data_IF_056483832993
#
_entry.id   IF_056483832993
#
_cell.length_a   1.000
_cell.length_b   1.000
_cell.length_c   1.000
_cell.angle_alpha   90.00
_cell.angle_beta   90.00
_cell.angle_gamma   90.00
#
_symmetry.space_group_name_H-M   'P 1'
#
loop_
_entity.id
_entity.type
_entity.pdbx_description
1 polymer ?
#
# COMPACT_ATOMS: atom_id res chain seq x y z
N UNK A 1 -27.04 -39.98 18.91
CA UNK A 1 -25.67 -38.80 18.79
C UNK A 1 -26.83 -37.81 19.29
N UNK A 2 -26.03 -37.12 20.55
CA UNK A 2 -26.95 -36.10 21.13
C UNK A 2 -26.68 -34.77 19.76
N UNK A 3 -27.55 -34.14 19.51
CA UNK A 3 -27.96 -32.97 18.69
C UNK A 3 -26.75 -32.17 18.93
N UNK A 4 -25.47 -31.85 19.21
CA UNK A 4 -24.77 -31.00 19.91
C UNK A 4 -24.98 -29.72 20.10
N UNK A 5 -24.44 -29.32 21.17
CA UNK A 5 -25.18 -27.94 21.58
C UNK A 5 -24.01 -27.15 20.31
N UNK A 6 -24.84 -26.08 20.07
CA UNK A 6 -24.25 -25.10 18.78
C UNK A 6 -23.12 -24.04 19.33
N UNK A 7 -21.94 -24.09 18.78
CA UNK A 7 -20.80 -22.85 19.40
C UNK A 7 -20.95 -21.98 18.63
N UNK A 8 -21.19 -20.92 19.15
CA UNK A 8 -21.10 -20.02 18.87
C UNK A 8 -19.89 -18.59 19.36
N UNK A 9 -19.41 -18.07 18.87
CA UNK A 9 -18.72 -17.14 19.37
C UNK A 9 -18.50 -15.83 18.65
N UNK A 10 -18.92 -14.80 20.19
CA UNK A 10 -19.55 -13.75 19.84
C UNK A 10 -18.64 -12.51 20.22
N UNK A 11 -16.78 -12.99 20.18
CA UNK A 11 -15.97 -12.29 19.92
C UNK A 11 -15.74 -11.88 18.33
N UNK A 12 -16.01 -10.68 18.75
CA UNK A 12 -15.22 -9.43 17.31
C UNK A 12 -14.19 -8.62 17.75
N UNK A 13 -13.56 -9.03 16.30
CA UNK A 13 -12.16 -7.99 16.69
C UNK A 13 -11.96 -6.84 15.45
N UNK A 14 -12.45 -6.10 16.11
CA UNK A 14 -12.35 -4.58 15.70
C UNK A 14 -11.03 -4.13 14.79
N UNK A 15 -10.68 -4.64 13.58
CA UNK A 15 -9.09 -4.08 13.18
C UNK A 15 -9.09 -3.02 12.61
N UNK A 16 -8.72 -1.86 12.88
CA UNK A 16 -8.75 -0.17 12.12
C UNK A 16 -7.79 -0.92 10.73
N UNK A 17 -7.07 -1.50 10.79
CA UNK A 17 -5.84 -1.84 9.82
C UNK A 17 -6.52 -2.70 8.45
N UNK A 18 -7.34 -3.49 8.56
CA UNK A 18 -8.78 -4.37 8.07
C UNK A 18 -9.85 -3.62 6.96
N UNK A 19 -9.87 -2.72 7.96
CA UNK A 19 -11.06 -1.36 7.52
C UNK A 19 -10.01 -0.46 6.78
N UNK A 20 -9.25 -0.43 6.78
CA UNK A 20 -8.37 0.45 5.59
C UNK A 20 -8.15 -0.59 4.16
N UNK A 21 -7.75 -1.44 4.59
CA UNK A 21 -7.54 -2.58 3.21
C UNK A 21 -8.66 -2.59 2.56
N UNK A 22 -9.65 -3.39 2.80
CA UNK A 22 -11.43 -2.77 2.47
C UNK A 22 -12.01 -1.79 1.95
N UNK A 23 -11.33 -0.69 1.98
CA UNK A 23 -11.97 0.35 1.37
C UNK A 23 -10.62 0.89 0.64
N UNK A 24 -9.79 0.09 0.53
CA UNK A 24 -8.86 0.61 -0.61
C UNK A 24 -9.75 0.81 -2.20
N UNK A 25 -10.15 1.79 -2.81
CA UNK A 25 -10.68 1.93 -4.01
C UNK A 25 -9.66 2.28 -5.48
N UNK A 26 -9.31 1.55 -6.40
CA UNK A 26 -8.30 1.99 -7.10
C UNK A 26 -9.14 3.15 -7.79
N UNK A 27 -10.26 3.21 -8.73
CA UNK A 27 -10.57 4.07 -9.61
C UNK A 27 -10.24 5.60 -8.75
N UNK A 28 -11.24 6.14 -7.26
CA UNK A 28 -10.74 6.99 -6.55
C UNK A 28 -9.28 7.60 -6.76
N UNK A 29 -8.36 6.48 -6.05
CA UNK A 29 -6.72 6.77 -6.31
C UNK A 29 -6.44 7.55 -7.14
N UNK A 30 -6.72 6.29 -8.65
CA UNK A 30 -6.56 7.08 -10.00
C UNK A 30 -6.95 8.66 -10.28
N UNK A 31 -8.51 8.61 -9.71
CA UNK A 31 -8.44 10.40 -9.89
C UNK A 31 -7.94 11.55 -9.24
N UNK A 32 -7.92 10.79 -7.97
CA UNK A 32 -7.00 11.90 -6.93
C UNK A 32 -5.60 12.13 -7.80
N UNK A 33 -4.97 11.17 -8.26
CA UNK A 33 -3.75 11.24 -8.66
C UNK A 33 -3.58 12.29 -9.81
N UNK A 34 -4.72 12.19 -11.31
CA UNK A 34 -5.19 12.83 -12.47
C UNK A 34 -5.20 14.33 -11.52
N UNK A 35 -5.57 14.79 -10.70
CA UNK A 35 -6.06 16.13 -10.18
C UNK A 35 -4.88 16.92 -9.87
N UNK A 36 -4.36 15.78 -9.38
CA UNK A 36 -2.69 16.00 -8.59
C UNK A 36 -1.58 16.42 -9.89
N UNK A 37 -1.39 15.65 -10.88
CA UNK A 37 -0.92 15.80 -11.87
C UNK A 37 -0.92 17.35 -12.56
N UNK A 38 -2.60 17.48 -12.90
CA UNK A 38 -2.94 19.02 -13.12
C UNK A 38 -2.63 19.70 -12.67
N UNK A 39 -3.24 20.03 -11.01
CA UNK A 39 -2.33 21.05 -10.16
C UNK A 39 -0.75 21.28 -10.55
N UNK A 40 -0.54 20.25 -10.57
CA UNK A 40 1.38 20.15 -10.46
C UNK A 40 1.58 20.85 -11.85
N UNK A 41 1.10 20.60 -12.84
CA UNK A 41 1.38 20.93 -14.26
C UNK A 41 1.34 23.13 -14.22
N UNK A 42 -0.32 23.18 -13.88
CA UNK A 42 0.01 24.35 -13.57
C UNK A 42 0.81 25.32 -12.55
N UNK A 43 1.48 25.31 -11.62
CA UNK A 43 1.96 25.48 -10.61
C UNK A 43 3.27 25.38 -11.56
N UNK A 44 3.58 24.30 -12.18
CA UNK A 44 5.08 24.31 -13.05
C UNK A 44 5.12 25.39 -13.58
N UNK A 45 4.34 25.47 -14.95
CA UNK A 45 3.97 26.31 -15.68
C UNK A 45 4.18 27.65 -15.35
N UNK A 46 3.42 28.48 -14.24
CA UNK A 46 3.15 29.73 -13.39
C UNK A 46 4.88 30.32 -13.22
N UNK A 47 5.34 29.32 -12.68
CA UNK A 47 6.72 29.41 -11.78
C UNK A 47 7.63 29.14 -12.97
N UNK A 48 7.62 28.32 -13.74
CA UNK A 48 8.38 28.93 -15.24
C UNK A 48 8.24 29.74 -16.06
N UNK A 49 6.95 30.50 -16.12
CA UNK A 49 6.54 31.76 -16.78
C UNK A 49 6.84 32.53 -16.74
N UNK A 50 6.84 33.08 -15.15
CA UNK A 50 7.29 34.22 -14.13
C UNK A 50 8.64 34.01 -14.48
N UNK A 51 9.63 32.98 -14.15
CA UNK A 51 11.12 33.15 -14.26
C UNK A 51 11.59 33.60 -15.69
N UNK A 52 10.60 32.96 -16.50
CA UNK A 52 11.34 33.57 -18.00
C UNK A 52 10.97 34.54 -18.34
N UNK A 53 10.07 35.40 -17.97
CA UNK A 53 9.73 36.77 -17.72
C UNK A 53 10.70 37.90 -17.19
N UNK A 54 11.46 37.27 -15.93
CA UNK A 54 12.02 37.81 -15.16
C UNK A 54 13.85 37.96 -16.03
N UNK A 55 13.45 36.52 -16.10
CA UNK A 55 14.72 36.42 -16.80
C UNK A 55 15.37 37.50 -18.16
N UNK A 56 14.10 37.92 -19.10
CA UNK A 56 14.01 38.37 -20.31
C UNK A 56 14.40 40.04 -19.69
N UNK A 57 13.92 39.58 -18.25
CA UNK A 57 14.16 41.51 -18.02
C UNK A 57 15.44 41.82 -17.45
N UNK A 58 16.59 41.08 -17.06
CA UNK A 58 17.45 40.97 -16.73
C UNK A 58 17.47 40.93 -15.50
N UNK A 59 16.64 40.82 -14.65
CA UNK A 59 16.78 41.32 -12.98
C UNK A 59 16.35 39.63 -12.47
N UNK A 60 16.68 38.53 -12.94
CA UNK A 60 16.37 36.99 -12.36
C UNK A 60 18.17 37.41 -11.61
N UNK A 61 17.94 36.96 -10.37
CA UNK A 61 18.41 36.58 -9.35
C UNK A 61 18.43 35.43 -8.41
N UNK A 62 19.57 34.63 -7.96
CA UNK A 62 19.31 33.39 -7.14
C UNK A 62 18.08 33.44 -5.84
N UNK A 63 17.68 34.30 -5.49
CA UNK A 63 16.73 34.96 -4.46
C UNK A 63 15.23 34.36 -4.73
N UNK A 64 15.50 35.47 -5.95
CA UNK A 64 13.83 34.66 -6.40
C UNK A 64 13.73 33.79 -7.40
N UNK A 65 14.12 33.33 -7.80
CA UNK A 65 13.90 31.93 -8.39
C UNK A 65 13.55 30.62 -7.03
N UNK A 66 14.37 31.04 -6.29
CA UNK A 66 14.08 30.60 -4.81
C UNK A 66 12.77 30.55 -4.60
N UNK A 67 12.34 31.77 -4.52
CA UNK A 67 11.12 32.64 -3.72
C UNK A 67 9.60 31.73 -4.63
N UNK A 68 10.50 31.62 -6.41
CA UNK A 68 9.50 30.66 -6.60
C UNK A 68 9.10 29.28 -6.96
N UNK A 69 9.94 29.01 -5.91
CA UNK A 69 10.39 27.08 -5.61
C UNK A 69 11.20 26.74 -7.03
N UNK A 70 11.73 27.48 -7.48
CA UNK A 70 12.76 26.69 -8.60
C UNK A 70 14.52 26.72 -8.12
N UNK A 71 14.47 25.11 -7.55
CA UNK A 71 15.48 25.06 -7.01
C UNK A 71 16.73 24.12 -8.11
N UNK A 72 18.21 24.20 -7.46
CA UNK A 72 19.59 23.83 -8.35
C UNK A 72 19.04 22.28 -7.86
N UNK A 73 20.34 21.30 -8.33
CA UNK A 73 20.17 19.91 -8.30
C UNK A 73 20.79 19.20 -6.81
N UNK A 74 21.17 20.31 -6.02
CA UNK A 74 21.86 20.29 -4.49
C UNK A 74 20.61 20.49 -3.64
N UNK A 75 20.24 21.64 -3.78
CA UNK A 75 19.16 22.09 -2.72
C UNK A 75 17.78 21.31 -3.00
N UNK A 76 17.48 20.99 -4.48
CA UNK A 76 16.26 19.87 -4.68
C UNK A 76 16.61 18.28 -3.97
N UNK A 77 17.75 17.64 -4.20
CA UNK A 77 18.34 16.55 -3.53
C UNK A 77 18.53 16.79 -1.95
N UNK A 78 18.38 17.80 -1.43
CA UNK A 78 18.38 17.79 0.43
C UNK A 78 17.10 17.86 0.94
N UNK A 79 16.40 19.12 -0.38
CA UNK A 79 15.04 19.15 0.25
C UNK A 79 14.21 17.07 0.06
N UNK A 80 14.57 16.43 -1.01
CA UNK A 80 14.06 15.23 -0.60
C UNK A 80 14.28 14.03 0.22
N UNK A 81 15.71 14.46 0.65
CA UNK A 81 16.39 14.06 1.82
C UNK A 81 15.67 14.15 2.94
N UNK A 82 15.24 15.18 3.53
CA UNK A 82 15.00 15.86 4.40
C UNK A 82 13.35 15.44 4.69
N UNK A 83 12.50 15.13 3.38
CA UNK A 83 11.14 14.34 3.40
C UNK A 83 11.24 12.67 3.65
N UNK A 84 12.44 12.57 3.68
CA UNK A 84 12.40 10.98 3.93
C UNK A 84 12.74 10.11 2.79
N UNK A 85 13.10 10.59 1.93
CA UNK A 85 13.45 9.69 0.44
C UNK A 85 14.48 8.83 0.53
N UNK A 86 14.52 7.89 0.35
CA UNK A 86 16.35 7.24 0.81
C UNK A 86 16.65 6.88 -0.58
N UNK A 87 17.25 7.99 -0.94
CA UNK A 87 18.05 7.74 -2.30
C UNK A 87 19.48 8.42 -2.20
N UNK A 88 20.45 8.09 -3.23
CA UNK A 88 21.69 8.30 -3.50
C UNK A 88 21.87 9.87 -4.07
N UNK A 89 22.40 10.63 -4.35
CA UNK A 89 22.61 12.02 -5.03
C UNK A 89 23.02 11.68 -6.44
N UNK A 90 24.07 10.65 -6.66
CA UNK A 90 24.41 9.74 -7.82
C UNK A 90 23.42 9.21 -8.84
N UNK A 91 22.17 8.72 -8.14
CA UNK A 91 20.87 8.20 -8.24
C UNK A 91 19.94 8.91 -8.83
N UNK A 92 19.81 10.21 -7.60
CA UNK A 92 18.64 11.10 -7.85
C UNK A 92 19.20 12.01 -9.54
N UNK A 93 20.65 12.83 -9.41
CA UNK A 93 21.17 13.39 -10.52
C UNK A 93 20.68 12.05 -11.40
N UNK A 94 21.17 11.04 -12.09
CA UNK A 94 20.99 10.18 -13.07
C UNK A 94 19.05 10.21 -13.10
N UNK A 95 18.24 10.65 -11.96
CA UNK A 95 16.90 10.57 -12.54
C UNK A 95 16.74 11.70 -13.42
N UNK A 96 17.13 12.62 -13.05
CA UNK A 96 16.85 14.33 -13.54
C UNK A 96 17.40 14.15 -15.11
N UNK A 97 18.95 13.71 -14.92
CA UNK A 97 19.45 13.86 -16.50
C UNK A 97 18.37 12.36 -17.15
N UNK A 98 18.24 11.51 -16.57
CA UNK A 98 17.26 10.47 -17.49
C UNK A 98 15.35 11.41 -17.72
N UNK A 99 15.34 12.34 -16.83
CA UNK A 99 13.82 13.22 -17.40
C UNK A 99 12.87 12.51 -16.52
N UNK A 100 13.52 11.48 -15.72
CA UNK A 100 11.88 10.51 -14.71
C UNK A 100 11.84 12.14 -13.34
N UNK A 101 12.57 12.80 -13.33
CA UNK A 101 12.43 14.09 -12.58
C UNK A 101 12.41 15.37 -13.16
N UNK A 102 11.31 16.07 -13.37
CA UNK A 102 10.87 16.97 -14.31
C UNK A 102 11.77 18.21 -13.83
N UNK A 103 12.89 18.78 -15.18
CA UNK A 103 13.64 19.85 -14.69
C UNK A 103 13.16 20.73 -15.77
N UNK A 104 13.36 21.67 -15.69
CA UNK A 104 13.35 23.13 -16.66
C UNK A 104 14.51 24.07 -16.48
N UNK A 105 14.50 24.60 -17.51
CA UNK A 105 15.81 25.42 -18.31
C UNK A 105 15.41 26.60 -18.38
N UNK A 106 16.02 27.64 -17.70
CA UNK A 106 15.79 28.97 -17.42
C UNK A 106 17.28 29.55 -17.93
N UNK A 107 17.13 30.24 -18.95
CA UNK A 107 18.54 30.66 -19.47
C UNK A 107 19.49 29.53 -19.84
N UNK A 108 20.74 29.61 -18.95
CA UNK A 108 21.64 28.39 -19.05
C UNK A 108 21.76 27.26 -17.92
N UNK A 109 20.65 28.05 -17.26
CA UNK A 109 20.68 26.61 -15.84
C UNK A 109 19.55 25.70 -15.98
N UNK A 110 19.59 24.71 -15.03
CA UNK A 110 18.71 24.03 -15.13
C UNK A 110 18.09 23.69 -13.88
N UNK A 111 17.17 24.06 -13.67
CA UNK A 111 16.38 23.88 -12.31
C UNK A 111 15.30 23.10 -11.64
N UNK A 112 14.76 22.79 -11.27
CA UNK A 112 14.06 21.52 -10.70
C UNK A 112 13.18 22.30 -9.51
N UNK A 113 11.51 22.33 -9.98
CA UNK A 113 10.44 23.03 -9.35
C UNK A 113 10.59 22.16 -7.95
N UNK A 114 10.08 22.65 -6.68
CA UNK A 114 10.12 22.02 -5.47
C UNK A 114 8.71 21.26 -5.51
N UNK A 115 7.76 21.80 -6.38
CA UNK A 115 6.34 20.93 -6.36
C UNK A 115 6.75 19.47 -6.69
N UNK A 116 7.80 19.36 -7.39
CA UNK A 116 8.22 17.78 -8.11
C UNK A 116 8.95 17.21 -7.44
N UNK A 117 9.82 17.65 -6.26
CA UNK A 117 10.40 16.78 -5.26
C UNK A 117 8.93 16.47 -4.32
N UNK A 118 8.15 17.57 -4.01
CA UNK A 118 6.60 17.32 -2.93
C UNK A 118 6.39 16.54 -3.38
N UNK A 119 5.64 16.68 -4.59
CA UNK A 119 5.05 15.11 -5.14
C UNK A 119 5.71 13.83 -5.89
N UNK A 120 6.82 13.82 -5.34
CA UNK A 120 7.62 12.76 -5.37
C UNK A 120 7.86 12.18 -4.11
N UNK A 121 8.30 13.03 -2.91
CA UNK A 121 8.20 12.40 -1.83
C UNK A 121 7.08 11.86 -1.05
N UNK A 122 6.04 12.89 -1.17
CA UNK A 122 4.43 12.17 -0.99
C UNK A 122 3.96 10.64 -1.67
N UNK A 123 4.52 10.45 -3.02
CA UNK A 123 4.19 9.31 -3.81
C UNK A 123 5.54 8.29 -2.55
N UNK A 124 6.52 8.25 -2.50
CA UNK A 124 7.37 7.80 -1.86
C UNK A 124 6.68 7.39 -0.49
N UNK A 125 5.81 8.55 0.15
CA UNK A 125 5.37 7.75 1.20
C UNK A 125 4.18 7.38 1.18
N UNK A 126 3.31 7.60 0.54
CA UNK A 126 1.82 6.46 0.19
C UNK A 126 2.47 5.41 -0.41
N UNK A 127 2.95 5.11 -1.26
CA UNK A 127 3.15 4.11 -2.11
C UNK A 127 4.84 3.29 -2.20
N UNK A 128 4.85 2.30 -2.39
CA UNK A 128 6.12 1.30 -2.68
C UNK A 128 5.97 0.83 -4.42
N UNK A 129 7.42 1.13 -4.48
CA UNK A 129 7.69 0.45 -5.94
C UNK A 129 7.71 -1.26 -6.02
N UNK A 130 7.09 -1.61 -7.13
CA UNK A 130 6.62 -2.92 -7.35
C UNK A 130 7.70 -3.57 -6.73
N UNK A 131 9.22 -3.72 -6.71
CA UNK A 131 10.23 -4.09 -5.95
C UNK A 131 10.23 -4.03 -4.25
N UNK A 132 10.09 -3.10 -4.02
CA UNK A 132 10.26 -2.81 -2.67
C UNK A 132 8.58 -3.06 -2.00
N UNK A 133 7.34 -3.48 -2.33
CA UNK A 133 5.97 -3.87 -1.80
C UNK A 133 6.11 -5.39 -2.49
N UNK A 134 7.07 -5.89 -3.09
CA UNK A 134 7.80 -7.39 -3.15
C UNK A 134 8.54 -7.59 -1.83
N UNK A 135 9.43 -7.02 -1.47
CA UNK A 135 10.50 -7.23 -0.74
C UNK A 135 9.96 -7.07 0.75
N UNK A 136 8.52 -6.17 1.05
CA UNK A 136 7.67 -6.41 2.08
C UNK A 136 6.84 -7.49 2.63
N UNK A 137 6.60 -7.91 1.23
CA UNK A 137 5.50 -8.85 1.38
C UNK A 137 6.22 -10.39 1.77
N UNK A 138 6.94 -10.31 1.52
CA UNK A 138 8.52 -11.14 0.96
C UNK A 138 8.78 -11.70 2.65
N UNK A 139 8.44 -10.93 3.39
CA UNK A 139 8.58 -11.03 5.20
C UNK A 139 7.64 -11.71 5.91
N UNK A 140 6.48 -11.91 5.18
CA UNK A 140 5.61 -12.66 5.78
C UNK A 140 4.49 -13.95 4.99
N UNK A 141 4.79 -13.71 3.66
CA UNK A 141 4.31 -14.57 2.74
C UNK A 141 5.22 -14.92 2.03
N UNK A 142 5.64 -16.38 1.90
CA UNK A 142 6.17 -17.01 0.75
C UNK A 142 5.58 -17.25 -1.04
N UNK A 143 6.12 -16.23 -1.65
CA UNK A 143 5.61 -15.74 -2.69
C UNK A 143 7.16 -15.55 -3.72
N UNK A 144 6.92 -15.69 -5.33
CA UNK A 144 8.24 -15.43 -5.78
C UNK A 144 7.43 -14.08 -6.79
N UNK A 145 8.67 -13.38 -7.06
CA UNK A 145 8.49 -11.98 -7.64
C UNK A 145 7.53 -12.29 -8.75
N UNK A 146 7.63 -13.18 -9.44
CA UNK A 146 6.53 -13.06 -10.68
C UNK A 146 5.08 -13.60 -10.30
N UNK A 147 4.68 -14.48 -9.64
CA UNK A 147 3.53 -14.72 -9.11
C UNK A 147 3.08 -13.36 -8.14
N UNK A 148 4.00 -12.28 -7.81
CA UNK A 148 3.95 -11.32 -6.83
C UNK A 148 3.10 -10.25 -8.20
N UNK A 149 3.94 -10.30 -9.40
CA UNK A 149 3.76 -9.22 -10.95
C UNK A 149 2.22 -9.87 -10.91
N UNK A 150 1.99 -11.00 -11.16
CA UNK A 150 0.87 -11.68 -11.71
C UNK A 150 -0.50 -11.36 -11.27
N UNK A 151 -0.05 -11.22 -9.75
CA UNK A 151 -1.16 -10.62 -8.66
C UNK A 151 -1.62 -9.21 -9.24
N UNK A 152 -0.74 -8.35 -9.25
CA UNK A 152 -0.98 -6.96 -9.50
C UNK A 152 -1.53 -7.09 -10.78
N UNK A 153 -0.82 -8.10 -11.61
CA UNK A 153 -2.02 -7.80 -13.45
C UNK A 153 -3.18 -7.87 -13.04
N UNK A 154 -3.71 -9.42 -12.20
CA UNK A 154 -5.03 -9.51 -12.37
C UNK A 154 -5.52 -8.61 -10.79
N UNK A 155 -5.17 -7.82 -10.66
CA UNK A 155 -5.64 -6.58 -9.40
C UNK A 155 -6.26 -7.43 -8.46
N UNK A 156 -5.68 -8.53 -8.01
CA UNK A 156 -5.60 -8.82 -6.94
C UNK A 156 -4.70 -8.12 -5.79
N UNK A 157 -3.80 -7.33 -5.94
CA UNK A 157 -3.09 -6.22 -5.85
C UNK A 157 -3.31 -4.94 -5.98
N UNK A 158 -4.29 -4.27 -5.14
CA UNK A 158 -4.25 -2.86 -6.20
C UNK A 158 -2.59 -2.33 -6.11
N UNK A 159 -3.30 -1.91 -7.38
CA UNK A 159 -2.14 -1.11 -7.75
C UNK A 159 -2.65 0.51 -8.61
N UNK A 160 -1.87 1.25 -9.07
CA UNK A 160 -1.81 2.76 -9.73
C UNK A 160 -0.73 2.72 -10.48
N UNK A 161 -1.01 3.51 -12.08
CA UNK A 161 0.14 3.74 -12.73
C UNK A 161 0.36 5.42 -12.38
N UNK A 162 1.70 5.73 -12.01
CA UNK A 162 2.31 7.26 -12.10
C UNK A 162 2.93 7.12 -13.11
N UNK A 163 2.95 8.50 -14.03
CA UNK A 163 4.03 8.31 -15.47
C UNK A 163 3.57 7.09 -15.95
N UNK A 164 5.50 6.85 -15.67
CA UNK A 164 5.42 5.34 -16.37
C UNK A 164 5.36 4.07 -16.10
N UNK A 165 5.61 4.25 -14.32
CA UNK A 165 5.99 3.43 -13.32
C UNK A 165 4.54 2.40 -12.67
N UNK A 166 4.26 0.89 -12.39
CA UNK A 166 3.53 0.93 -11.92
C UNK A 166 3.86 0.95 -10.23
N UNK A 167 2.71 2.05 -9.42
CA UNK A 167 2.82 1.95 -7.78
C UNK A 167 1.89 1.05 -6.79
N UNK A 168 2.48 0.33 -5.95
CA UNK A 168 1.54 -0.26 -5.12
C UNK A 168 1.32 0.76 -3.84
N UNK A 169 -0.15 1.08 -3.35
CA UNK A 169 -0.03 1.37 -1.65
C UNK A 169 0.34 1.30 -1.12
N UNK A 170 0.85 1.42 -0.08
CA UNK A 170 1.85 1.16 1.09
C UNK A 170 0.90 -0.06 1.84
N UNK A 171 -0.28 1.04 2.33
CA UNK A 171 -1.69 0.21 2.97
C UNK A 171 -2.00 -1.39 3.08
N UNK A 172 -2.02 -1.33 1.00
CA UNK A 172 -2.53 -2.81 0.50
C UNK A 172 -1.45 -3.68 1.49
N UNK A 173 -0.14 -3.51 1.37
CA UNK A 173 0.89 -4.51 1.49
C UNK A 173 1.24 -4.58 2.89
N UNK A 174 1.24 -3.56 3.83
CA UNK A 174 1.16 -3.37 5.14
C UNK A 174 -0.38 -4.67 5.86
N UNK A 175 -1.04 -3.81 5.08
CA UNK A 175 -2.63 -4.52 5.74
C UNK A 175 -2.07 -5.62 5.35
N UNK A 176 -1.75 -6.29 4.23
CA UNK A 176 -1.84 -7.06 3.58
C UNK A 176 -0.78 -8.61 4.35
N UNK A 177 0.74 -7.70 4.82
CA UNK A 177 0.86 -8.68 5.53
C UNK A 177 0.47 -8.34 7.02
N UNK A 178 0.04 -7.83 7.44
CA UNK A 178 -0.94 -7.93 8.79
C UNK A 178 -1.98 -9.03 8.63
N UNK A 179 -2.31 -9.25 7.80
CA UNK A 179 -3.51 -10.31 7.83
C UNK A 179 -2.91 -11.46 7.81
N UNK A 180 -1.80 -11.82 6.93
CA UNK A 180 -0.75 -13.06 7.28
C UNK A 180 -0.39 -13.47 8.48
N UNK A 181 -0.62 -12.31 8.83
CA UNK A 181 0.46 -12.28 10.82
C UNK A 181 -1.12 -12.66 11.74
N UNK A 182 -1.82 -12.57 11.16
CA UNK A 182 -2.65 -11.89 12.55
C UNK A 182 -4.32 -12.88 11.96
N UNK A 183 -4.37 -13.28 11.07
CA UNK A 183 -5.62 -14.16 10.32
C UNK A 183 -5.06 -15.16 9.52
N UNK A 184 -6.16 -16.09 10.00
CA UNK A 184 -6.35 -17.21 9.12
C UNK A 184 -7.01 -17.40 7.54
N UNK A 185 -6.43 -17.80 6.58
CA UNK A 185 -7.83 -17.80 6.15
C UNK A 185 -8.39 -19.38 5.47
N UNK A 186 -9.28 -19.54 5.44
CA UNK A 186 -10.54 -20.90 5.66
C UNK A 186 -10.13 -21.95 5.65
N UNK A 187 -8.85 -22.40 4.45
CA UNK A 187 -8.43 -23.67 4.34
C UNK A 187 -7.21 -23.53 5.12
N UNK A 188 -6.51 -22.65 5.76
CA UNK A 188 -5.46 -22.59 7.10
C UNK A 188 -6.15 -23.10 8.28
N UNK A 189 -6.91 -22.30 8.65
CA UNK A 189 -8.06 -22.59 9.76
C UNK A 189 -8.24 -23.99 10.07
N UNK A 190 -9.21 -24.26 9.24
CA UNK A 190 -9.42 -26.07 8.61
C UNK A 190 -7.76 -27.20 9.13
N UNK A 191 -7.19 -26.51 8.47
CA UNK A 191 -5.76 -27.64 8.60
C UNK A 191 -5.35 -27.51 10.45
N UNK A 192 -5.17 -26.07 10.78
CA UNK A 192 -5.09 -25.60 12.02
C UNK A 192 -6.03 -27.00 13.00
N UNK A 193 -7.68 -26.54 12.73
CA UNK A 193 -8.24 -27.46 13.67
C UNK A 193 -8.36 -29.31 13.62
N UNK A 194 -7.57 -29.27 12.56
CA UNK A 194 -7.38 -30.85 12.00
C UNK A 194 -6.20 -31.16 12.65
N UNK A 195 -5.12 -30.42 13.19
CA UNK A 195 -3.77 -30.67 13.66
C UNK A 195 -3.90 -30.99 15.35
N UNK A 196 -4.87 -30.20 15.67
CA UNK A 196 -5.36 -30.06 16.90
C UNK A 196 -6.50 -31.17 16.80
N UNK A 197 -6.62 -32.16 16.60
CA UNK A 197 -7.28 -33.32 16.31
C UNK A 197 -9.19 -33.12 16.27
N UNK A 198 -9.52 -31.70 15.74
CA UNK A 198 -10.84 -31.63 15.71
C UNK A 198 -11.12 -31.51 13.85
N UNK A 199 -11.53 -33.33 13.80
CA UNK A 199 -12.30 -33.46 12.72
C UNK A 199 -13.05 -32.83 11.67
N UNK A 200 -12.87 -31.85 11.21
CA UNK A 200 -13.54 -30.87 10.57
C UNK A 200 -13.83 -30.77 8.77
N UNK A 201 -14.70 -31.18 7.93
CA UNK A 201 -14.64 -30.78 6.70
C UNK A 201 -14.66 -29.46 6.27
N UNK A 202 -14.09 -28.88 5.24
CA UNK A 202 -14.32 -27.64 4.68
C UNK A 202 -15.81 -26.66 4.29
N UNK A 203 -16.36 -27.92 3.83
CA UNK A 203 -17.72 -27.22 3.40
C UNK A 203 -18.62 -26.91 4.76
N UNK A 204 -18.33 -27.88 5.88
CA UNK A 204 -19.59 -27.89 7.28
C UNK A 204 -18.73 -26.54 8.07
N UNK A 205 -17.42 -26.37 7.83
CA UNK A 205 -17.09 -25.07 8.34
C UNK A 205 -17.24 -23.69 7.79
N UNK A 206 -17.65 -23.64 6.31
CA UNK A 206 -17.97 -22.49 5.25
C UNK A 206 -19.29 -22.31 5.86
N UNK A 207 -20.16 -23.66 6.24
CA UNK A 207 -21.50 -23.43 6.51
C UNK A 207 -21.46 -22.71 8.34
N UNK A 208 -20.64 -23.03 8.83
CA UNK A 208 -20.43 -22.40 9.88
C UNK A 208 -20.25 -20.91 10.31
N UNK A 209 -19.30 -20.39 9.34
CA UNK A 209 -19.03 -19.13 8.65
C UNK A 209 -20.51 -18.41 7.92
N UNK A 210 -20.99 -19.02 7.71
CA UNK A 210 -22.47 -18.52 6.71
C UNK A 210 -23.72 -18.53 7.49
N UNK A 211 -23.20 -19.23 8.52
CA UNK A 211 -24.54 -18.66 9.65
C UNK A 211 -24.23 -17.98 10.69
N UNK A 212 -22.97 -17.34 10.67
CA UNK A 212 -22.47 -16.40 11.41
C UNK A 212 -22.20 -16.73 12.70
N UNK A 213 -21.89 -18.22 12.82
CA UNK A 213 -21.05 -18.57 14.21
C UNK A 213 -19.79 -18.15 14.44
N UNK A 214 -19.36 -18.29 13.65
CA UNK A 214 -18.33 -18.20 13.51
C UNK A 214 -17.35 -16.34 13.40
N UNK A 215 -17.12 -15.31 14.02
CA UNK A 215 -16.85 -14.42 13.14
C UNK A 215 -15.63 -14.08 12.13
N UNK A 216 -15.84 -13.63 11.25
CA UNK A 216 -14.94 -13.32 10.21
C UNK A 216 -15.22 -12.29 9.51
N UNK A 217 -14.07 -12.01 8.43
CA UNK A 217 -13.91 -11.00 7.45
C UNK A 217 -13.84 -11.10 5.98
N UNK A 218 -14.34 -10.75 4.74
CA UNK A 218 -14.07 -10.63 3.54
C UNK A 218 -13.44 -9.86 3.24
N UNK A 219 -12.46 -10.12 2.65
CA UNK A 219 -11.10 -9.40 2.04
C UNK A 219 -11.00 -10.23 0.47
N UNK A 220 -10.76 -9.32 -0.88
CA UNK A 220 -10.56 -9.16 -1.98
C UNK A 220 -11.38 -10.92 -2.32
N UNK A 221 -12.17 -11.05 -2.18
CA UNK A 221 -13.06 -12.24 -2.16
C UNK A 221 -13.03 -13.54 -1.22
N UNK A 222 -11.90 -13.48 -0.22
CA UNK A 222 -11.13 -14.21 0.54
C UNK A 222 -11.92 -14.45 1.99
N UNK A 223 -12.45 -15.36 2.66
CA UNK A 223 -12.86 -15.11 4.29
C UNK A 223 -11.70 -15.40 5.19
N UNK A 224 -11.70 -14.79 6.21
CA UNK A 224 -10.12 -14.50 6.85
C UNK A 224 -10.92 -14.34 8.39
N UNK A 225 -10.08 -15.21 9.04
CA UNK A 225 -10.72 -15.00 10.47
C UNK A 225 -9.45 -14.86 11.06
N UNK A 226 -9.97 -14.19 12.19
CA UNK A 226 -8.96 -13.86 13.40
C UNK A 226 -8.14 -14.48 14.27
N UNK A 227 -7.16 -15.08 14.08
CA UNK A 227 -6.38 -15.88 15.07
C UNK A 227 -7.07 -16.47 16.65
N UNK A 228 -7.20 -15.44 17.31
CA UNK A 228 -7.52 -15.27 18.49
C UNK A 228 -8.90 -15.79 18.42
N UNK A 229 -10.08 -15.81 17.74
CA UNK A 229 -11.10 -16.49 17.23
C UNK A 229 -11.43 -18.06 17.02
N UNK A 230 -10.03 -18.26 16.39
CA UNK A 230 -10.01 -19.66 15.89
C UNK A 230 -9.56 -19.93 17.07
N UNK A 231 -8.69 -19.54 17.78
CA UNK A 231 -7.76 -20.08 19.54
C UNK A 231 -9.13 -20.56 20.29
N UNK A 232 -10.09 -19.60 20.57
CA UNK A 232 -11.11 -19.79 21.10
C UNK A 232 -12.22 -20.47 20.22
N UNK A 233 -12.32 -20.88 19.33
CA UNK A 233 -13.09 -21.72 18.32
C UNK A 233 -12.39 -23.40 19.13
N UNK A 234 -11.31 -23.68 19.21
CA UNK A 234 -10.73 -24.72 19.00
C UNK A 234 -10.86 -25.55 21.05
N UNK A 235 -10.96 -24.26 21.44
CA UNK A 235 -11.09 -24.22 23.31
C UNK A 235 -12.39 -24.40 23.41
N UNK A 236 -13.44 -24.16 22.78
CA UNK A 236 -14.87 -25.18 23.39
C UNK A 236 -14.74 -26.20 22.32
N UNK A 237 -14.39 -26.60 21.07
CA UNK A 237 -14.56 -27.86 20.25
C UNK A 237 -13.75 -29.11 21.39
N UNK A 238 -12.77 -28.62 22.02
CA UNK A 238 -11.68 -29.81 22.86
C UNK A 238 -12.40 -29.90 24.28
N UNK A 239 -12.95 -28.79 24.43
CA UNK A 239 -13.80 -29.06 26.26
C UNK A 239 -15.01 -29.60 25.45
N UNK A 240 -15.47 -29.63 24.51
CA UNK A 240 -16.97 -30.27 24.61
C UNK A 240 -16.69 -31.75 24.07
N UNK A 241 -15.27 -32.28 23.36
CA UNK A 241 -15.01 -33.31 22.96
C UNK A 241 -14.65 -34.10 24.28
N UNK A 242 -13.88 -33.36 25.37
CA UNK A 242 -13.66 -33.90 26.55
C UNK A 242 -14.73 -34.57 27.82
N UNK A 243 -15.83 -33.68 27.36
CA UNK A 243 -17.25 -33.72 28.23
C UNK A 243 -17.47 -34.88 27.65
N UNK A 244 -16.94 -36.01 26.85
CA UNK A 244 -17.88 -36.87 25.88
C UNK A 244 -18.65 -36.83 24.78
N UNK A 245 -19.15 -35.55 24.45
CA UNK A 245 -20.35 -35.19 23.44
C UNK A 245 -19.78 -34.86 22.42
#
# INVERSE_FOLDING_TARGET
>A
MPRGKRIIIEKKVNDSILYKVKNIKVPEMENKRENVEKNLSEKIDKSVGEANRLYKQGVLDKDKLHSMGLLNLEEAYDELKSKGVKISFRAFGGRVERRSVKSVKIGKKRLIPAHVIHDWANTAQNFYSVKQAFTELAKSEDVNFRAFIGRIEKGSIPSIKIGTARWVPRDAIEGRTHINKNYFEVGAAVRELQSKGIGIKRNAFERRLDRNRIPHDKIGGRRVIAKEVLSELIEKELALRSKGL
#
